data_IF_548448391922
#
_entry.id   IF_548448391922
#
_cell.length_a   1.000
_cell.length_b   1.000
_cell.length_c   1.000
_cell.angle_alpha   90.00
_cell.angle_beta   90.00
_cell.angle_gamma   90.00
#
_symmetry.space_group_name_H-M   'P 1'
#
loop_
_entity.id
_entity.type
_entity.pdbx_description
1 polymer ?
#
# COMPACT_ATOMS: atom_id res chain seq x y z
N UNK A 1 6.91 -6.25 2.12
CA UNK A 1 5.61 -6.52 3.47
C UNK A 1 6.68 -6.20 4.50
N UNK A 2 5.71 -5.55 5.69
CA UNK A 2 5.76 -5.36 7.04
C UNK A 2 5.31 -6.36 7.58
N UNK A 3 6.46 -6.82 8.95
CA UNK A 3 6.72 -7.95 9.31
C UNK A 3 6.19 -7.37 11.14
N UNK A 4 6.04 -8.48 11.85
CA UNK A 4 5.83 -8.27 13.09
C UNK A 4 6.22 -9.79 13.81
N UNK A 5 7.13 -9.53 14.37
CA UNK A 5 8.21 -10.67 15.02
C UNK A 5 7.50 -10.96 16.20
N UNK A 6 6.82 -12.20 16.55
CA UNK A 6 6.49 -12.66 17.68
C UNK A 6 6.87 -13.09 18.98
N UNK A 7 6.68 -12.10 20.35
CA UNK A 7 7.48 -12.43 21.18
C UNK A 7 7.64 -14.10 21.68
N UNK A 8 7.21 -14.64 21.40
CA UNK A 8 7.04 -16.05 22.31
C UNK A 8 8.05 -16.82 21.43
N UNK A 9 8.56 -16.72 20.32
CA UNK A 9 9.78 -17.92 19.76
C UNK A 9 10.88 -16.76 19.15
N UNK A 10 10.88 -15.67 18.80
CA UNK A 10 11.48 -14.69 18.09
C UNK A 10 11.89 -14.91 16.71
N UNK A 11 11.31 -15.85 16.18
CA UNK A 11 11.85 -17.00 15.06
C UNK A 11 10.77 -16.58 14.18
N UNK A 12 9.57 -16.37 14.58
CA UNK A 12 8.28 -16.24 13.29
C UNK A 12 8.24 -14.84 13.31
N UNK A 13 7.83 -14.48 12.03
CA UNK A 13 7.65 -13.24 11.83
C UNK A 13 6.05 -13.16 11.14
N UNK A 14 5.22 -12.46 11.74
CA UNK A 14 4.16 -12.26 11.26
C UNK A 14 4.49 -10.87 9.79
N UNK A 15 3.67 -11.45 8.51
CA UNK A 15 3.84 -10.18 7.23
C UNK A 15 2.29 -9.70 7.56
N UNK A 16 1.89 -8.57 7.92
CA UNK A 16 0.60 -8.33 8.13
C UNK A 16 0.16 -7.48 7.27
N UNK A 17 0.94 -6.50 6.42
CA UNK A 17 1.03 -5.06 5.43
C UNK A 17 1.82 -5.17 4.66
N UNK A 18 1.02 -4.84 3.75
CA UNK A 18 2.32 -4.68 2.04
C UNK A 18 3.28 -2.86 2.75
N UNK A 19 4.23 -2.62 1.85
CA UNK A 19 5.10 -1.69 1.54
C UNK A 19 5.60 -1.32 0.51
N UNK A 20 6.38 -0.33 0.12
CA UNK A 20 7.01 -0.11 -0.97
C UNK A 20 8.18 0.96 -0.99
N UNK A 21 9.36 -0.25 -1.53
CA UNK A 21 10.97 0.83 -1.18
C UNK A 21 10.41 2.01 -2.33
N UNK A 22 10.99 3.49 -1.97
CA UNK A 22 10.87 4.77 -2.42
C UNK A 22 12.09 5.32 -2.25
N UNK A 23 13.09 4.22 -1.50
CA UNK A 23 14.71 5.18 -1.73
C UNK A 23 15.50 3.99 -1.03
N UNK A 24 16.76 4.04 -0.87
CA UNK A 24 17.48 3.02 -0.49
C UNK A 24 17.42 2.81 1.00
N UNK A 25 16.90 3.95 1.94
CA UNK A 25 16.52 3.29 3.62
C UNK A 25 14.69 3.55 4.22
N UNK A 26 13.93 4.20 2.73
CA UNK A 26 12.23 4.70 3.34
C UNK A 26 11.58 3.64 2.38
N UNK A 27 10.65 3.08 3.05
CA UNK A 27 9.85 2.24 2.76
C UNK A 27 7.97 3.68 2.79
N UNK A 28 7.26 3.29 1.90
CA UNK A 28 5.73 3.62 2.30
C UNK A 28 5.10 2.41 2.49
N UNK A 29 3.81 3.23 3.47
CA UNK A 29 3.00 1.87 3.66
C UNK A 29 1.79 3.26 3.86
N UNK A 30 0.54 2.25 4.36
CA UNK A 30 -0.50 3.16 4.70
C UNK A 30 -0.34 3.20 6.69
N UNK A 31 -0.88 4.47 6.96
CA UNK A 31 -0.63 4.84 8.50
C UNK A 31 -1.41 3.47 9.09
N UNK A 32 -2.95 2.79 8.94
CA UNK A 32 -3.37 1.51 10.22
C UNK A 32 -2.40 0.75 9.89
N UNK A 33 -1.48 0.49 9.25
CA UNK A 33 -0.32 -0.44 9.32
C UNK A 33 1.33 -0.16 10.11
N UNK A 34 1.15 1.60 11.05
CA UNK A 34 1.86 1.71 11.51
C UNK A 34 1.80 0.89 13.00
N UNK A 35 0.56 0.51 13.71
CA UNK A 35 0.36 -0.26 14.77
C UNK A 35 -0.36 -0.74 14.99
N UNK A 36 -0.54 -1.97 15.15
CA UNK A 36 -1.51 -3.23 14.65
C UNK A 36 -1.92 -3.73 16.30
N UNK A 37 -2.53 -3.17 16.86
CA UNK A 37 -2.68 -3.36 18.30
C UNK A 37 -1.84 -3.33 19.48
N UNK A 38 -1.17 -1.86 19.44
CA UNK A 38 -0.12 -1.56 20.40
C UNK A 38 1.30 -2.15 19.99
N UNK A 39 1.50 -2.57 18.52
CA UNK A 39 2.11 -3.54 18.05
C UNK A 39 3.36 -2.38 17.00
N UNK A 40 4.38 -2.09 16.62
CA UNK A 40 4.82 -1.34 15.24
C UNK A 40 5.63 -2.38 14.63
N UNK A 41 5.59 -2.30 13.49
CA UNK A 41 6.21 -3.11 12.52
C UNK A 41 7.72 -2.95 13.20
N UNK A 42 8.11 -4.61 12.92
CA UNK A 42 9.81 -4.69 13.54
C UNK A 42 10.61 -5.19 11.87
N UNK A 43 10.15 -5.63 11.22
CA UNK A 43 10.71 -5.59 9.98
C UNK A 43 10.59 -5.09 8.79
N UNK A 44 11.21 -4.94 7.35
CA UNK A 44 10.64 -5.45 6.24
C UNK A 44 11.27 -6.22 5.61
N UNK A 45 10.58 -7.31 4.33
CA UNK A 45 10.87 -8.29 3.81
C UNK A 45 10.60 -7.23 1.90
N UNK A 46 11.90 -7.63 1.40
CA UNK A 46 11.65 -6.58 -0.07
C UNK A 46 11.94 -7.47 -0.68
N UNK A 47 11.43 -7.37 -2.04
CA UNK A 47 11.92 -8.18 -3.39
C UNK A 47 11.48 -9.71 -3.66
N UNK A 48 10.71 -10.08 -2.56
CA UNK A 48 10.39 -11.60 -2.76
C UNK A 48 9.03 -11.62 -3.86
N UNK A 49 8.97 -12.97 -4.44
CA UNK A 49 7.73 -13.39 -4.23
C UNK A 49 6.73 -14.22 -3.90
N UNK A 50 7.73 -15.12 -3.03
CA UNK A 50 7.27 -15.90 -2.31
C UNK A 50 7.70 -15.84 -0.79
N UNK A 51 6.33 -15.52 0.09
CA UNK A 51 7.22 -15.17 1.96
C UNK A 51 8.17 -16.51 2.18
N UNK A 52 7.56 -17.30 1.72
CA UNK A 52 8.35 -18.65 2.23
C UNK A 52 9.94 -18.58 2.21
N UNK A 53 10.08 -17.65 0.94
CA UNK A 53 11.95 -17.72 0.29
C UNK A 53 12.79 -17.11 1.07
N UNK A 54 13.64 -18.22 2.24
CA UNK A 54 14.21 -17.28 3.23
C UNK A 54 15.71 -16.73 2.33
N UNK A 55 15.89 -16.51 1.50
CA UNK A 55 16.80 -15.76 0.47
C UNK A 55 16.72 -14.39 0.00
N UNK A 56 15.40 -13.81 0.46
CA UNK A 56 14.74 -12.53 0.81
C UNK A 56 15.48 -11.44 1.77
N UNK A 57 16.14 -10.59 1.18
CA UNK A 57 16.28 -9.87 2.17
C UNK A 57 15.39 -8.76 2.96
N UNK A 58 15.51 -9.06 4.87
CA UNK A 58 14.77 -9.08 5.32
C UNK A 58 15.64 -8.06 6.53
N UNK A 59 15.20 -6.66 6.45
CA UNK A 59 15.68 -5.08 7.10
C UNK A 59 15.16 -4.97 8.57
N UNK A 60 15.66 -4.75 9.35
CA UNK A 60 15.44 -4.38 10.82
C UNK A 60 14.54 -2.98 10.54
N UNK A 61 13.19 -2.31 10.77
CA UNK A 61 12.30 -1.06 10.93
C UNK A 61 12.87 -0.84 11.79
N UNK A 62 13.57 0.69 11.90
CA UNK A 62 13.81 1.76 13.13
C UNK A 62 13.07 2.82 13.23
N UNK A 63 12.29 3.22 12.66
CA UNK A 63 10.82 3.99 12.62
C UNK A 63 10.07 4.33 12.30
N UNK A 64 8.97 4.24 12.38
CA UNK A 64 7.56 4.29 11.31
C UNK A 64 6.54 5.99 11.78
N UNK A 65 6.75 6.34 10.80
CA UNK A 65 6.31 8.01 10.82
C UNK A 65 5.02 7.78 10.65
N UNK A 66 3.63 8.43 10.89
CA UNK A 66 2.49 8.02 10.21
C UNK A 66 1.90 9.59 10.08
N UNK A 67 1.52 9.86 8.74
CA UNK A 67 1.26 11.36 8.72
C UNK A 67 -0.10 12.00 9.85
N UNK A 68 0.57 13.00 10.23
CA UNK A 68 0.26 13.81 11.65
C UNK A 68 -1.44 14.15 11.42
N UNK A 69 -1.85 13.70 10.50
CA UNK A 69 -3.38 13.87 10.47
C UNK A 69 -4.53 12.89 10.02
N UNK A 70 -3.49 11.43 10.10
CA UNK A 70 -3.93 10.59 10.33
C UNK A 70 -4.80 9.96 11.47
N UNK A 71 -6.03 9.80 11.29
CA UNK A 71 -6.96 9.50 12.64
C UNK A 71 -7.88 7.99 12.39
N UNK A 72 -7.54 7.05 13.09
CA UNK A 72 -7.70 5.47 13.06
C UNK A 72 -8.97 5.08 12.72
N UNK A 73 -9.91 6.32 13.71
CA UNK A 73 -11.51 6.21 13.24
C UNK A 73 -11.75 6.64 12.24
N UNK A 74 -10.74 7.34 11.77
CA UNK A 74 -11.41 7.58 10.00
C UNK A 74 -10.39 7.19 8.72
N UNK A 75 -10.66 7.32 7.66
CA UNK A 75 -10.27 6.96 6.23
C UNK A 75 -9.01 7.56 5.47
N UNK A 76 -9.30 9.05 6.48
CA UNK A 76 -7.67 10.18 5.55
C UNK A 76 -6.41 9.96 6.35
N UNK A 77 -6.12 10.56 5.23
CA UNK A 77 -4.68 10.81 5.71
C UNK A 77 -4.07 9.32 5.66
N UNK A 78 -4.31 8.04 5.22
CA UNK A 78 -4.27 6.80 5.61
C UNK A 78 -2.53 6.60 4.85
N UNK A 79 -1.60 7.23 5.51
CA UNK A 79 0.23 6.93 4.60
C UNK A 79 0.92 7.11 5.82
N UNK A 80 2.23 6.54 5.64
CA UNK A 80 3.27 6.31 7.15
C UNK A 80 4.13 5.89 5.70
N UNK A 81 5.46 6.37 6.39
CA UNK A 81 6.75 6.12 5.90
C UNK A 81 7.33 5.91 7.23
N UNK A 82 8.32 4.34 6.73
CA UNK A 82 9.21 3.80 7.69
C UNK A 82 10.43 3.83 7.43
N UNK A 83 11.71 4.00 8.10
CA UNK A 83 13.04 3.83 7.73
C UNK A 83 13.24 2.54 8.22
N UNK A 84 14.09 2.19 7.31
CA UNK A 84 15.28 1.00 7.47
C UNK A 84 16.23 1.26 8.22
N UNK A 85 16.56 0.26 9.04
CA UNK A 85 18.43 0.22 9.21
C UNK A 85 19.70 0.19 8.45
N UNK A 86 19.47 -0.24 8.01
CA UNK A 86 20.31 -0.55 6.54
C UNK A 86 20.03 -0.11 5.41
N UNK A 87 20.40 0.34 4.59
CA UNK A 87 20.25 0.33 2.97
C UNK A 87 19.86 -0.97 2.63
N UNK A 88 18.86 -1.17 1.69
CA UNK A 88 18.28 -1.94 0.74
C UNK A 88 19.09 -2.40 -0.29
N UNK A 89 19.41 -3.39 -0.65
CA UNK A 89 19.94 -3.86 -2.06
C UNK A 89 18.86 -4.25 -3.08
N UNK A 90 17.48 -3.77 -2.97
CA UNK A 90 16.59 -3.66 -3.94
C UNK A 90 16.14 -2.38 -4.46
N UNK A 91 16.18 -2.07 -5.74
CA UNK A 91 15.73 -1.11 -6.58
C UNK A 91 14.22 -0.47 -5.94
N UNK A 92 14.29 1.12 -5.92
CA UNK A 92 13.14 1.98 -5.13
C UNK A 92 12.50 1.86 -6.45
N UNK A 93 10.69 2.07 -5.87
CA UNK A 93 9.76 2.44 -6.97
C UNK A 93 10.36 3.71 -7.28
N UNK A 94 9.65 4.45 -8.46
CA UNK A 94 9.35 5.85 -8.52
C UNK A 94 7.96 6.30 -8.10
N UNK A 95 8.07 7.53 -7.13
CA UNK A 95 6.31 8.25 -7.27
C UNK A 95 5.79 8.88 -7.85
N UNK A 96 4.83 8.79 -8.46
CA UNK A 96 3.75 9.62 -9.77
C UNK A 96 3.93 10.82 -9.34
N UNK A 97 4.48 11.99 -10.35
CA UNK A 97 4.03 13.41 -9.96
C UNK A 97 3.54 14.01 -10.40
N UNK A 98 2.45 13.27 -11.16
CA UNK A 98 1.05 14.38 -11.30
C UNK A 98 0.14 14.21 -10.57
N UNK A 99 -0.38 15.43 -10.17
CA UNK A 99 -2.33 15.67 -9.77
C UNK A 99 -2.89 14.29 -10.83
N UNK A 100 -3.06 14.36 -11.90
CA UNK A 100 -3.84 13.53 -12.79
C UNK A 100 -3.66 12.15 -12.24
N UNK A 101 -4.49 11.13 -12.47
CA UNK A 101 -4.32 10.24 -12.54
C UNK A 101 -3.76 9.23 -13.98
N UNK A 102 -3.56 8.21 -13.83
CA UNK A 102 -3.61 7.42 -15.24
C UNK A 102 -4.46 7.24 -15.63
N UNK A 103 -5.07 7.10 -16.81
CA UNK A 103 -6.07 6.93 -17.79
C UNK A 103 -6.30 5.11 -17.48
N UNK A 104 -5.29 4.49 -18.13
CA UNK A 104 -4.96 3.38 -18.05
C UNK A 104 -5.18 2.29 -17.02
N UNK A 105 -5.03 1.15 -17.66
CA UNK A 105 -5.13 0.25 -16.14
C UNK A 105 -4.03 0.02 -15.19
N UNK A 106 -4.19 0.23 -13.74
CA UNK A 106 -3.19 0.32 -12.87
C UNK A 106 -3.23 -1.15 -12.64
N UNK A 107 -1.83 -1.76 -11.99
CA UNK A 107 -1.89 -3.12 -11.16
C UNK A 107 -1.15 -2.77 -9.58
N UNK A 108 -2.35 -3.43 -9.32
CA UNK A 108 -2.52 -3.34 -7.65
C UNK A 108 -1.84 -5.04 -7.32
N UNK A 109 -0.73 -5.11 -6.37
CA UNK A 109 -0.27 -5.81 -5.95
C UNK A 109 0.15 -6.30 -4.70
N UNK A 110 -0.08 -7.76 -3.89
CA UNK A 110 0.29 -7.99 -2.74
C UNK A 110 0.37 -9.68 -2.70
N UNK A 111 0.15 -9.84 -0.87
CA UNK A 111 0.16 -10.69 -0.38
C UNK A 111 -1.54 -11.49 0.04
N UNK A 112 -2.14 -10.55 0.14
CA UNK A 112 -3.61 -10.69 0.92
C UNK A 112 -4.11 -11.75 0.72
N UNK A 113 -5.13 -12.03 0.86
CA UNK A 113 -5.93 -13.39 0.88
C UNK A 113 -6.67 -12.93 -0.92
N UNK A 114 -6.60 -14.30 -1.24
CA UNK A 114 -7.53 -14.42 -2.32
C UNK A 114 -8.76 -14.49 -2.18
N UNK A 115 -9.79 -14.85 -1.15
CA UNK A 115 -11.03 -14.95 -1.30
C UNK A 115 -11.38 -14.04 0.49
N UNK A 116 -12.80 -13.05 0.27
CA UNK A 116 -12.69 -12.51 1.58
C UNK A 116 -13.00 -13.90 2.67
N UNK A 117 -12.30 -13.66 4.27
CA UNK A 117 -11.72 -14.69 5.18
C UNK A 117 -11.05 -15.61 4.03
N UNK A 118 -11.03 -15.75 3.57
CA UNK A 118 -9.52 -16.57 2.94
C UNK A 118 -8.33 -16.92 3.49
N UNK A 119 -7.36 -18.16 3.22
CA UNK A 119 -6.10 -18.22 3.41
C UNK A 119 -5.06 -16.70 2.82
N UNK A 120 -4.30 -16.07 3.52
CA UNK A 120 -3.29 -15.41 2.99
C UNK A 120 -3.08 -16.58 1.55
N UNK A 121 -2.13 -15.63 0.61
CA UNK A 121 -1.51 -15.77 -0.28
C UNK A 121 -0.02 -16.19 0.12
N UNK A 122 0.89 -16.73 0.28
CA UNK A 122 2.58 -16.92 0.03
C UNK A 122 2.97 -16.21 -0.76
N UNK A 123 2.24 -16.41 -2.21
CA UNK A 123 2.77 -15.94 -3.17
C UNK A 123 2.26 -14.64 -3.81
N UNK A 124 3.06 -13.73 -4.18
CA UNK A 124 3.05 -12.20 -4.64
C UNK A 124 1.38 -12.85 -6.12
N UNK A 125 0.34 -12.21 -5.43
CA UNK A 125 -0.20 -11.81 -6.47
C UNK A 125 -0.68 -10.68 -6.93
N UNK A 126 -1.57 -10.17 -8.22
CA UNK A 126 -1.83 -9.09 -8.70
C UNK A 126 -3.20 -8.91 -9.85
N UNK A 127 -3.45 -7.68 -9.73
CA UNK A 127 -4.93 -7.55 -10.13
C UNK A 127 -4.99 -5.99 -10.67
N UNK A 128 -5.80 -6.36 -11.84
CA UNK A 128 -5.58 -5.29 -12.95
C UNK A 128 -6.53 -4.62 -12.07
N UNK A 129 -6.71 -2.99 -12.06
CA UNK A 129 -8.16 -1.90 -11.74
C UNK A 129 -7.57 -0.95 -12.19
N UNK A 130 -9.04 -0.04 -12.44
CA UNK A 130 -8.84 1.22 -13.09
C UNK A 130 -9.11 2.35 -12.02
N UNK A 131 -8.66 3.12 -12.37
CA UNK A 131 -9.33 4.58 -11.59
C UNK A 131 -10.06 4.91 -11.84
N UNK A 132 -11.64 5.80 -11.22
CA UNK A 132 -12.59 6.94 -11.38
C UNK A 132 -12.97 7.19 -10.45
N UNK A 133 -14.24 8.22 -11.09
CA UNK A 133 -13.68 9.42 -10.40
C UNK A 133 -14.63 9.10 -9.11
N UNK A 134 -14.45 10.81 -8.45
CA UNK A 134 -14.97 10.27 -6.85
C UNK A 134 -16.66 10.51 -6.55
N UNK A 135 -17.17 10.99 -8.21
CA UNK A 135 -18.90 11.01 -8.03
C UNK A 135 -18.97 9.69 -8.40
N UNK A 136 -18.66 8.80 -9.16
CA UNK A 136 -18.59 7.05 -9.18
C UNK A 136 -18.64 6.50 -7.87
N UNK A 137 -17.71 6.84 -7.24
CA UNK A 137 -17.28 6.46 -6.27
C UNK A 137 -18.26 6.17 -4.49
N UNK A 138 -18.43 7.91 -4.54
CA UNK A 138 -19.57 7.96 -3.27
C UNK A 138 -20.70 7.20 -3.30
N UNK A 139 -20.90 6.42 -4.57
CA UNK A 139 -22.18 5.76 -4.60
C UNK A 139 -22.08 4.59 -3.67
N UNK A 140 -20.41 3.82 -4.29
CA UNK A 140 -20.47 2.84 -2.88
C UNK A 140 -20.60 2.88 -1.45
N UNK A 141 -19.83 4.10 -1.63
CA UNK A 141 -19.66 4.13 0.02
C UNK A 141 -20.30 5.56 0.95
N UNK A 142 -21.50 5.31 0.81
CA UNK A 142 -22.56 6.37 1.21
C UNK A 142 -22.84 6.18 2.68
N UNK A 143 -22.52 4.50 3.15
CA UNK A 143 -22.97 4.68 4.78
C UNK A 143 -21.87 3.95 5.27
N UNK A 144 -20.76 4.36 4.48
CA UNK A 144 -19.14 4.23 5.39
C UNK A 144 -18.56 5.29 6.39
N UNK A 145 -18.74 5.06 7.29
CA UNK A 145 -18.61 5.95 8.62
C UNK A 145 -16.91 6.84 8.61
N UNK A 146 -16.58 5.62 8.28
CA UNK A 146 -14.95 6.08 7.85
C UNK A 146 -15.03 7.27 7.11
N UNK A 147 -15.71 7.25 5.96
CA UNK A 147 -15.37 8.53 5.02
C UNK A 147 -16.83 9.32 5.47
N UNK A 148 -16.52 9.91 6.53
CA UNK A 148 -17.57 10.85 6.89
C UNK A 148 -17.87 12.37 6.35
N UNK A 149 -16.97 12.94 5.45
CA UNK A 149 -16.87 13.72 4.56
C UNK A 149 -16.79 13.11 2.95
N UNK A 150 -16.61 12.23 2.82
CA UNK A 150 -17.27 11.68 1.27
C UNK A 150 -15.37 11.04 1.03
N UNK A 151 -14.78 11.26 -0.33
CA UNK A 151 -13.73 10.79 -0.88
C UNK A 151 -13.31 11.83 -0.91
N UNK A 152 -11.67 12.27 -0.83
CA UNK A 152 -11.21 13.62 -0.27
C UNK A 152 -10.11 13.19 -1.66
N UNK A 153 -9.63 14.11 -1.77
CA UNK A 153 -7.99 14.78 -2.99
C UNK A 153 -7.08 13.53 -2.62
N UNK A 154 -7.02 13.06 -1.36
CA UNK A 154 -5.81 12.31 -0.62
C UNK A 154 -6.13 10.67 -1.15
N UNK A 155 -7.50 10.49 -1.64
CA UNK A 155 -7.74 9.31 -2.21
C UNK A 155 -8.02 9.18 -3.41
N UNK A 156 -7.67 7.66 -3.93
CA UNK A 156 -7.76 7.28 -5.59
C UNK A 156 -9.15 6.03 -4.96
N UNK A 157 -10.12 5.99 -5.60
CA UNK A 157 -11.12 5.00 -6.01
C UNK A 157 -10.52 3.94 -7.11
N UNK A 158 -10.29 2.84 -7.40
CA UNK A 158 -10.37 2.23 -8.28
C UNK A 158 -10.50 0.81 -7.90
N UNK A 159 -11.03 0.30 -9.11
CA UNK A 159 -11.65 -1.11 -8.95
C UNK A 159 -11.64 -1.94 -10.36
N UNK A 160 -11.87 -3.08 -10.66
CA UNK A 160 -11.79 -3.74 -11.93
C UNK A 160 -13.37 -3.12 -12.73
N UNK A 161 -12.96 -2.62 -13.87
CA UNK A 161 -14.40 -1.65 -14.79
C UNK A 161 -15.06 -3.11 -14.53
N UNK A 162 -15.00 -4.21 -15.07
CA UNK A 162 -16.10 -5.49 -15.05
C UNK A 162 -16.66 -5.96 -13.67
N UNK A 163 -16.31 -5.40 -12.80
CA UNK A 163 -16.45 -5.72 -11.14
C UNK A 163 -16.30 -7.04 -10.90
N UNK A 164 -15.18 -7.95 -11.38
CA UNK A 164 -14.75 -9.42 -11.23
C UNK A 164 -14.37 -9.74 -10.15
N UNK A 165 -12.98 -8.45 -10.35
CA UNK A 165 -11.89 -8.87 -9.46
C UNK A 165 -11.66 -7.03 -8.11
N UNK A 166 -11.58 -7.47 -7.63
CA UNK A 166 -10.83 -6.32 -6.40
C UNK A 166 -9.76 -6.46 -5.50
N UNK A 167 -9.20 -5.88 -4.71
CA UNK A 167 -7.85 -6.06 -3.57
C UNK A 167 -8.75 -5.92 -2.79
N UNK A 168 -8.11 -7.79 -1.50
CA UNK A 168 -8.39 -8.38 -0.43
C UNK A 168 -7.78 -7.98 0.63
N UNK A 169 -8.29 -8.02 2.25
CA UNK A 169 -8.08 -7.98 3.38
C UNK A 169 -6.23 -8.97 3.22
N UNK A 170 -5.71 -7.97 3.54
CA UNK A 170 -3.81 -8.06 4.12
C UNK A 170 -3.22 -7.82 2.58
N UNK A 171 -3.72 -6.99 1.99
CA UNK A 171 -3.30 -5.89 0.82
C UNK A 171 -2.73 -4.61 1.31
N UNK A 172 -3.26 -4.35 2.39
CA UNK A 172 -3.07 -2.77 2.94
C UNK A 172 -1.64 -2.45 2.93
N UNK A 173 -1.30 -1.17 2.40
CA UNK A 173 -0.19 -0.66 2.23
C UNK A 173 0.44 -1.28 1.02
N UNK A 174 0.15 -2.14 0.10
CA UNK A 174 0.34 -2.90 -1.24
C UNK A 174 0.20 -2.14 -2.12
N UNK A 175 1.22 -2.27 -3.26
CA UNK A 175 1.68 -1.17 -4.30
C UNK A 175 -0.01 -1.15 -5.23
N UNK A 176 -0.08 -0.05 -5.62
CA UNK A 176 -0.97 0.53 -7.03
C UNK A 176 0.41 0.88 -7.84
N UNK A 177 0.56 0.54 -8.95
CA UNK A 177 1.68 0.85 -10.13
C UNK A 177 1.07 1.02 -11.37
N UNK A 178 1.60 1.61 -12.23
CA UNK A 178 1.49 1.68 -13.19
C UNK A 178 2.77 1.84 -14.14
N UNK A 179 3.21 1.05 -15.66
CA UNK A 179 4.68 1.12 -15.60
C UNK A 179 4.34 1.86 -17.17
N UNK A 180 5.56 2.64 -17.08
CA UNK A 180 5.78 4.10 -18.10
C UNK A 180 7.38 3.23 -18.62
N UNK A 181 6.71 3.50 -20.41
CA UNK A 181 8.23 3.39 -21.16
C UNK A 181 9.16 4.96 -21.18
N UNK A 182 10.17 4.50 -20.46
CA UNK A 182 11.27 5.74 -20.46
C UNK A 182 12.50 4.97 -21.07
N UNK A 183 13.53 5.76 -21.18
CA UNK A 183 14.67 5.53 -22.03
C UNK A 183 14.75 3.57 -21.89
N UNK A 184 13.99 3.34 -23.28
CA UNK A 184 13.78 1.96 -23.55
C UNK A 184 13.78 1.01 -22.81
N UNK A 185 13.40 1.50 -21.11
CA UNK A 185 13.30 0.67 -20.29
C UNK A 185 11.66 0.71 -19.72
N UNK A 186 10.83 -0.07 -19.28
CA UNK A 186 9.56 0.15 -18.11
C UNK A 186 10.25 0.47 -16.69
N UNK A 187 10.00 1.72 -16.99
CA UNK A 187 9.76 2.32 -14.94
C UNK A 187 8.51 2.03 -14.46
N UNK A 188 8.56 1.54 -13.36
CA UNK A 188 7.45 1.40 -12.61
C UNK A 188 7.03 2.78 -11.40
N UNK A 189 5.81 3.39 -12.02
CA UNK A 189 5.64 4.48 -10.97
C UNK A 189 4.20 4.06 -9.72
N UNK A 190 4.73 4.16 -8.65
CA UNK A 190 3.61 4.44 -7.61
C UNK A 190 2.41 5.50 -7.33
N UNK A 191 1.44 5.14 -8.03
CA UNK A 191 0.23 5.74 -7.76
C UNK A 191 -0.41 5.76 -6.85
N UNK A 192 -0.66 4.79 -5.77
CA UNK A 192 -1.35 4.52 -4.79
C UNK A 192 -0.67 3.15 -3.95
N UNK A 193 -1.58 3.24 -2.87
CA UNK A 193 -1.10 2.32 -1.98
C UNK A 193 -2.53 2.00 -1.13
N UNK A 194 -2.53 0.28 -1.53
CA UNK A 194 -4.29 0.06 -0.83
C UNK A 194 -4.32 0.76 0.53
N UNK A 195 -5.49 0.65 0.77
CA UNK A 195 -5.99 1.94 1.94
C UNK A 195 -7.07 0.62 2.58
N UNK A 196 -8.38 0.49 2.20
CA UNK A 196 -9.19 -0.03 2.32
C UNK A 196 -10.57 -0.72 1.60
N UNK A 197 -11.31 -1.61 1.47
CA UNK A 197 -12.62 -1.94 1.26
C UNK A 197 -13.42 -2.40 1.63
N UNK A 198 -14.30 -2.57 1.21
CA UNK A 198 -15.81 -3.21 1.22
C UNK A 198 -15.68 -4.92 1.67
N UNK A 199 -15.07 -5.54 0.98
CA UNK A 199 -14.94 -6.46 0.47
C UNK A 199 -14.54 -7.71 -0.70
N UNK A 200 -13.76 -8.74 -0.47
CA UNK A 200 -13.02 -9.16 -1.76
C UNK A 200 -14.03 -9.54 -2.95
N UNK A 201 -13.71 -9.06 -4.18
CA UNK A 201 -14.61 -9.41 -5.19
C UNK A 201 -16.23 -9.41 -5.33
N UNK A 202 -16.63 -8.69 -4.22
CA UNK A 202 -17.77 -8.18 -4.54
C UNK A 202 -18.14 -7.03 -5.44
N UNK A 203 -17.65 -6.97 -6.37
CA UNK A 203 -17.88 -5.95 -7.24
C UNK A 203 -17.78 -4.39 -7.14
N UNK A 204 -17.41 -3.77 -5.61
CA UNK A 204 -16.93 -3.02 -5.37
C UNK A 204 -15.66 -2.40 -5.56
N UNK A 205 -15.56 -0.77 -6.03
CA UNK A 205 -13.88 -0.58 -5.90
C UNK A 205 -13.42 -0.22 -4.39
N UNK A 206 -12.24 -0.52 -4.82
CA UNK A 206 -11.44 0.19 -3.60
C UNK A 206 -11.00 1.27 -3.08
N UNK A 207 -10.38 1.72 -2.29
CA UNK A 207 -10.01 2.61 -1.66
C UNK A 207 -8.50 2.67 -1.35
N UNK A 208 -7.72 3.79 -1.80
CA UNK A 208 -6.20 3.72 -2.21
C UNK A 208 -5.98 5.06 -1.82
N UNK A 209 -4.32 5.09 -1.27
CA UNK A 209 -4.08 6.25 -0.40
C UNK A 209 -3.37 6.80 -1.97
N UNK A 210 -3.62 8.58 -2.44
CA UNK A 210 -3.01 9.03 -3.63
C UNK A 210 -1.74 9.44 -3.23
N UNK A 211 -0.54 8.87 -4.16
CA UNK A 211 1.10 9.47 -3.73
C UNK A 211 0.88 10.95 -4.38
N UNK A 212 0.71 11.35 -5.18
CA UNK A 212 0.65 12.85 -5.72
C UNK A 212 -0.01 13.70 -4.86
N UNK A 213 -0.88 13.03 -3.61
CA UNK A 213 -1.49 14.57 -2.83
C UNK A 213 -0.66 14.41 -1.77
N UNK A 214 0.66 13.62 -1.36
CA UNK A 214 1.26 13.44 -0.48
C UNK A 214 3.28 13.36 -0.57
N UNK A 215 3.31 14.19 -1.71
CA UNK A 215 5.12 14.35 -2.16
C UNK A 215 5.68 15.51 -1.28
N UNK A 216 4.72 16.24 -0.99
CA UNK A 216 5.33 17.35 -0.24
C UNK A 216 5.66 17.02 0.91
N UNK A 217 4.80 16.07 1.82
CA UNK A 217 5.47 14.98 2.75
C UNK A 217 5.70 14.48 2.90
N UNK A 218 6.01 13.41 1.85
CA UNK A 218 7.15 12.52 2.01
C UNK A 218 8.41 12.86 1.72
N UNK A 219 8.48 13.84 0.73
CA UNK A 219 9.57 15.01 0.74
C UNK A 219 10.65 15.11 1.55
N UNK A 220 9.65 15.97 2.69
CA UNK A 220 10.17 16.32 3.34
C UNK A 220 10.41 15.40 5.01
N UNK A 221 10.94 14.27 4.74
CA UNK A 221 10.74 12.97 5.36
C UNK A 221 12.41 12.45 4.89
N UNK A 222 11.99 11.87 3.49
CA UNK A 222 12.73 11.17 3.29
C UNK A 222 14.29 11.40 2.28
N UNK A 223 13.54 13.25 2.03
CA UNK A 223 15.35 13.73 0.98
C UNK A 223 15.37 15.20 2.03
N UNK A 224 15.74 15.25 3.14
CA UNK A 224 15.48 16.01 3.82
C UNK A 224 17.26 16.48 3.36
N UNK A 225 17.39 18.23 2.76
CA UNK A 225 18.75 18.50 2.69
C UNK A 225 18.88 19.36 3.72
#
# INVERSE_FOLDING_TARGET
VLGWRKTINNSETDYKCGCVLISSQFVLTVAHCSDLGGESPSVVRLGGKNLNDQNIEEIKVVQVIPHPRYDPALAYNDIAVAKLAKPSRASPVCLWPHSDLPQQMLTAAGYGQTKFAGPRSSNLLKVFVKAMTNENCVRFYKHEERLKYGIDLGQICAGDPQGKMDTCQGDSGGPVIIKIFKYDTQVPYLVGLTSFGMGCAIGAPSIYTRISHFLNWIEKIVWRT
#
